data_IF_364407129837
#
_entry.id   IF_364407129837
#
_cell.length_a   1.000
_cell.length_b   1.000
_cell.length_c   1.000
_cell.angle_alpha   90.00
_cell.angle_beta   90.00
_cell.angle_gamma   90.00
#
_symmetry.space_group_name_H-M   'P 1'
#
loop_
_entity.id
_entity.type
_entity.pdbx_description
1 polymer ?
#
# COMPACT_ATOMS: atom_id res chain seq x y z
N UNK A 1 -0.81 22.23 -7.06
CA UNK A 1 -1.94 22.49 -6.48
C UNK A 1 -1.38 22.91 -4.70
N UNK A 2 -2.13 23.99 -4.06
CA UNK A 2 -1.94 23.79 -2.74
C UNK A 2 -3.06 23.54 -1.50
N UNK A 3 -2.19 22.70 -0.54
CA UNK A 3 -3.34 21.85 0.21
C UNK A 3 -4.81 22.63 0.54
N UNK A 4 -4.84 23.54 0.60
CA UNK A 4 -6.22 24.17 1.05
C UNK A 4 -7.06 24.18 -0.26
N UNK A 5 -6.90 24.49 -1.26
CA UNK A 5 -7.55 24.40 -2.34
C UNK A 5 -7.69 22.97 -2.77
N UNK A 6 -6.77 21.75 -2.62
CA UNK A 6 -7.08 20.70 -2.83
C UNK A 6 -8.47 20.15 -1.81
N UNK A 7 -8.04 20.28 -0.53
CA UNK A 7 -9.04 20.25 0.59
C UNK A 7 -10.57 21.14 0.19
N UNK A 8 -10.50 22.06 0.11
CA UNK A 8 -11.64 22.80 -0.44
C UNK A 8 -12.12 21.69 -1.66
N UNK A 9 -11.43 21.36 -3.38
CA UNK A 9 -11.76 21.08 -4.18
C UNK A 9 -12.44 19.36 -3.68
N UNK A 10 -11.64 18.76 -2.69
CA UNK A 10 -12.50 17.31 -1.98
C UNK A 10 -13.39 17.75 -1.45
N UNK A 11 -13.89 18.48 -1.14
CA UNK A 11 -15.24 18.98 -0.20
C UNK A 11 -16.41 19.36 -1.38
N UNK A 12 -15.68 19.90 -2.37
CA UNK A 12 -17.22 20.21 -3.27
C UNK A 12 -17.27 19.43 -4.49
N UNK A 13 -16.45 18.38 -4.53
CA UNK A 13 -16.60 16.75 -4.92
C UNK A 13 -18.09 16.17 -4.41
N UNK A 14 -18.86 15.43 -5.37
CA UNK A 14 -19.96 14.69 -4.69
C UNK A 14 -19.56 13.46 -3.84
N UNK A 15 -19.98 13.16 -2.56
CA UNK A 15 -19.55 11.58 -2.02
C UNK A 15 -19.30 10.28 -3.10
N UNK A 16 -18.34 9.59 -2.88
CA UNK A 16 -18.20 8.61 -2.99
C UNK A 16 -19.43 7.23 -3.39
N UNK A 17 -19.88 7.01 -4.33
CA UNK A 17 -20.76 5.78 -4.51
C UNK A 17 -20.12 4.82 -4.48
N UNK A 18 -20.30 3.50 -3.60
CA UNK A 18 -19.94 2.49 -2.99
C UNK A 18 -20.12 1.37 -4.57
N UNK A 19 -21.32 1.38 -4.97
CA UNK A 19 -22.16 0.37 -5.87
C UNK A 19 -21.29 0.51 -7.09
N UNK A 20 -21.08 1.86 -7.57
CA UNK A 20 -20.19 2.88 -8.89
C UNK A 20 -18.82 2.23 -8.88
N UNK A 21 -18.05 2.18 -7.82
CA UNK A 21 -16.93 2.24 -7.50
C UNK A 21 -16.44 0.79 -7.31
N UNK A 22 -17.72 -0.20 -6.73
CA UNK A 22 -17.13 -1.46 -6.76
C UNK A 22 -17.05 -2.03 -7.98
N UNK A 23 -18.57 -1.85 -8.95
CA UNK A 23 -18.80 -2.22 -10.49
C UNK A 23 -17.27 -1.95 -11.34
N UNK A 24 -17.01 -0.90 -11.25
CA UNK A 24 -16.12 -0.60 -12.41
C UNK A 24 -14.45 -1.40 -11.61
N UNK A 25 -14.59 -1.36 -10.33
CA UNK A 25 -13.35 -2.20 -9.88
C UNK A 25 -13.30 -3.55 -10.57
N UNK A 26 -14.27 -3.74 -10.23
CA UNK A 26 -14.32 -5.25 -11.10
C UNK A 26 -13.80 -5.48 -12.80
N UNK A 27 -14.31 -4.71 -13.07
CA UNK A 27 -14.28 -4.42 -14.53
C UNK A 27 -12.84 -3.79 -15.10
N UNK A 28 -12.71 -3.32 -14.29
CA UNK A 28 -11.13 -2.62 -14.81
C UNK A 28 -10.01 -3.89 -13.97
N UNK A 29 -10.69 -4.63 -13.26
CA UNK A 29 -9.26 -5.74 -12.90
C UNK A 29 -9.52 -6.82 -13.44
N UNK A 30 -10.25 -7.03 -14.63
CA UNK A 30 -11.01 -8.61 -15.38
C UNK A 30 -9.51 -7.39 -16.77
N UNK A 31 -8.89 -6.41 -16.70
CA UNK A 31 -8.19 -5.88 -17.55
C UNK A 31 -6.63 -5.69 -17.21
N UNK A 32 -6.75 -5.85 -15.86
CA UNK A 32 -5.42 -5.27 -15.02
C UNK A 32 -5.05 -6.87 -14.20
N UNK A 33 -5.79 -8.04 -14.15
CA UNK A 33 -5.28 -8.70 -13.45
C UNK A 33 -3.86 -9.57 -13.81
N UNK A 34 -3.32 -9.74 -14.64
CA UNK A 34 -2.09 -10.24 -15.35
C UNK A 34 -1.15 -9.21 -14.58
N UNK A 35 -1.11 -7.74 -14.69
CA UNK A 35 -0.28 -6.74 -14.48
C UNK A 35 -0.52 -6.75 -12.50
N UNK A 36 -1.28 -6.80 -11.85
CA UNK A 36 -1.80 -6.90 -10.78
C UNK A 36 -0.93 -8.54 -10.12
N UNK A 37 -0.87 -9.48 -10.91
CA UNK A 37 -0.21 -10.73 -10.53
C UNK A 37 1.38 -10.32 -10.79
N UNK A 38 1.63 -9.80 -11.85
CA UNK A 38 3.23 -9.50 -11.76
C UNK A 38 4.16 -8.45 -10.52
N UNK A 39 2.88 -7.35 -10.53
CA UNK A 39 3.09 -6.35 -9.23
C UNK A 39 2.95 -7.48 -7.98
N UNK A 40 2.76 -8.34 -7.92
CA UNK A 40 2.85 -9.35 -6.72
C UNK A 40 3.60 -10.27 -6.41
N UNK A 41 4.30 -10.26 -7.82
CA UNK A 41 5.31 -11.62 -8.24
C UNK A 41 6.76 -10.57 -7.75
N UNK A 42 6.64 -8.75 -8.48
CA UNK A 42 8.43 -8.29 -8.10
C UNK A 42 8.03 -7.65 -6.61
N UNK A 43 6.90 -7.62 -5.46
CA UNK A 43 6.47 -7.85 -4.17
C UNK A 43 7.53 -8.71 -3.63
N UNK A 44 6.92 -9.74 -3.81
CA UNK A 44 7.93 -11.10 -3.36
C UNK A 44 9.55 -11.24 -3.52
N UNK A 45 9.27 -10.89 -4.93
CA UNK A 45 10.87 -10.60 -4.63
C UNK A 45 12.08 -9.62 -4.37
N UNK A 46 11.17 -8.62 -4.15
CA UNK A 46 11.97 -7.43 -3.58
C UNK A 46 11.83 -8.02 -2.19
N UNK A 47 10.83 -8.21 -1.47
CA UNK A 47 10.93 -8.56 -0.02
C UNK A 47 11.65 -9.55 0.69
N UNK A 48 12.16 -10.68 -0.42
CA UNK A 48 12.93 -12.10 -0.18
C UNK A 48 14.28 -11.19 0.71
N UNK A 49 14.95 -10.89 -0.17
CA UNK A 49 16.06 -10.06 0.19
C UNK A 49 16.18 -9.67 1.94
N UNK A 50 15.26 -8.90 1.93
CA UNK A 50 15.58 -8.47 3.15
C UNK A 50 14.90 -9.78 4.41
N UNK A 51 13.81 -10.46 4.16
CA UNK A 51 13.24 -11.37 5.00
C UNK A 51 14.72 -13.00 5.27
N UNK A 52 15.30 -12.37 3.82
CA UNK A 52 16.70 -13.41 4.26
C UNK A 52 17.88 -12.68 5.51
N UNK A 53 17.67 -11.59 5.29
CA UNK A 53 18.63 -10.91 5.84
C UNK A 53 17.85 -10.61 7.55
N UNK A 54 16.73 -10.73 7.91
CA UNK A 54 16.45 -11.11 9.27
C UNK A 54 16.54 -12.27 9.75
N UNK A 55 16.62 -13.00 9.08
CA UNK A 55 16.83 -14.51 9.46
C UNK A 55 18.18 -14.62 9.98
N UNK A 56 19.41 -13.80 9.63
CA UNK A 56 20.38 -14.17 9.30
C UNK A 56 21.44 -14.14 11.34
N UNK A 57 20.79 -13.42 12.18
CA UNK A 57 20.84 -13.43 13.64
C UNK A 57 20.73 -14.81 14.32
N UNK A 58 19.77 -15.53 13.53
CA UNK A 58 19.43 -16.76 13.68
C UNK A 58 19.61 -18.06 13.29
N UNK A 59 20.30 -17.93 12.15
CA UNK A 59 21.17 -18.80 11.43
C UNK A 59 22.46 -19.00 12.17
N UNK A 60 22.62 -17.13 12.60
CA UNK A 60 24.55 -17.30 13.41
C UNK A 60 24.33 -17.88 14.76
N UNK A 61 22.97 -17.69 15.42
CA UNK A 61 23.12 -18.91 16.60
C UNK A 61 23.10 -19.77 16.23
N UNK A 62 22.05 -20.26 15.70
CA UNK A 62 22.26 -21.93 15.84
C UNK A 62 23.39 -22.55 15.06
N UNK A 63 24.44 -22.12 14.40
CA UNK A 63 26.06 -22.29 14.29
C UNK A 63 26.66 -22.46 15.57
N UNK A 64 26.67 -20.88 16.20
CA UNK A 64 27.46 -20.60 17.72
C UNK A 64 27.15 -21.01 18.36
N UNK A 65 25.59 -21.48 19.07
CA UNK A 65 25.29 -21.81 20.56
C UNK A 65 23.75 -22.57 20.17
N UNK A 66 23.79 -23.46 19.63
CA UNK A 66 22.49 -24.54 19.62
C UNK A 66 21.59 -25.05 20.95
N UNK A 67 22.41 -24.82 22.24
CA UNK A 67 21.24 -24.69 23.46
C UNK A 67 20.82 -23.98 23.45
N UNK A 68 21.57 -22.12 23.36
CA UNK A 68 20.66 -20.84 23.85
C UNK A 68 19.46 -21.21 22.47
N UNK A 69 19.25 -21.69 21.23
CA UNK A 69 18.23 -22.18 20.50
C UNK A 69 16.92 -23.53 21.30
N UNK A 70 17.76 -23.85 21.46
CA UNK A 70 17.01 -25.40 22.36
C UNK A 70 16.47 -24.86 23.74
N UNK A 71 16.87 -23.98 24.39
CA UNK A 71 16.26 -23.56 25.46
C UNK A 71 15.18 -22.32 25.44
N UNK A 72 15.07 -21.76 24.32
CA UNK A 72 15.28 -20.50 23.95
C UNK A 72 15.42 -19.32 24.95
N UNK A 73 16.61 -19.55 25.18
CA UNK A 73 17.59 -18.72 25.93
C UNK A 73 18.28 -17.49 24.60
N UNK A 74 17.81 -16.38 24.47
CA UNK A 74 18.11 -15.97 23.29
C UNK A 74 19.48 -15.00 23.84
N UNK A 75 20.31 -15.06 23.26
CA UNK A 75 21.42 -14.12 24.08
C UNK A 75 21.07 -12.39 23.75
N UNK A 76 20.80 -11.50 25.14
CA UNK A 76 20.33 -10.32 25.45
C UNK A 76 20.89 -9.61 24.17
N UNK A 77 22.24 -9.38 23.40
CA UNK A 77 23.00 -8.74 22.55
C UNK A 77 22.25 -9.60 21.55
N UNK A 78 21.74 -10.32 20.72
CA UNK A 78 20.88 -10.58 19.84
C UNK A 78 19.24 -10.12 19.60
N UNK A 79 19.04 -10.28 20.73
CA UNK A 79 17.44 -9.46 20.65
C UNK A 79 17.37 -8.68 20.57
N UNK A 80 18.39 -7.52 21.11
CA UNK A 80 18.70 -5.63 20.92
C UNK A 80 18.79 -5.98 19.22
N UNK A 81 19.96 -6.80 18.63
CA UNK A 81 19.65 -6.76 17.34
C UNK A 81 18.68 -6.89 16.51
N UNK A 82 17.51 -7.74 16.60
CA UNK A 82 16.83 -8.05 16.04
C UNK A 82 16.02 -7.12 16.64
N UNK A 83 15.58 -6.51 17.34
CA UNK A 83 14.65 -5.29 17.85
C UNK A 83 15.10 -3.94 17.03
N UNK A 84 16.40 -3.76 16.70
CA UNK A 84 16.58 -2.72 16.00
C UNK A 84 16.18 -3.18 14.27
N UNK A 85 16.50 -4.15 14.42
CA UNK A 85 16.62 -4.44 12.43
C UNK A 85 15.27 -4.46 12.26
N UNK A 86 14.44 -4.93 13.21
CA UNK A 86 12.85 -5.46 12.63
C UNK A 86 11.99 -3.67 12.07
N UNK A 87 12.44 -2.76 12.62
CA UNK A 87 11.84 -1.18 12.10
C UNK A 87 12.42 -1.20 10.77
N UNK A 88 13.91 -1.26 10.80
CA UNK A 88 14.41 -0.85 9.46
C UNK A 88 13.83 -1.73 8.03
N UNK A 89 13.45 -3.02 8.48
CA UNK A 89 13.13 -4.04 7.55
C UNK A 89 11.46 -3.87 7.23
N UNK A 90 11.31 -3.25 8.47
CA UNK A 90 9.39 -3.13 8.07
C UNK A 90 9.58 -1.72 7.13
N UNK A 91 10.28 -0.93 7.30
CA UNK A 91 10.15 0.45 6.88
C UNK A 91 10.80 0.16 4.92
N UNK A 92 11.70 -0.65 5.01
CA UNK A 92 12.39 -1.10 3.60
C UNK A 92 11.19 -2.15 3.32
N UNK A 93 10.66 -2.69 3.66
CA UNK A 93 9.22 -3.47 3.22
C UNK A 93 8.45 -2.44 2.62
N UNK A 94 7.55 -1.80 3.31
CA UNK A 94 6.95 -0.69 3.13
C UNK A 94 6.80 0.46 2.42
N UNK A 95 8.08 0.45 2.10
CA UNK A 95 8.77 1.59 1.13
C UNK A 95 8.60 1.00 -0.53
N UNK A 96 8.88 -0.35 -0.32
CA UNK A 96 9.12 -1.18 -1.74
C UNK A 96 7.81 -1.53 -2.05
N UNK A 97 6.87 -1.75 -1.50
CA UNK A 97 5.65 -2.44 -1.81
C UNK A 97 4.92 -1.02 -1.90
N UNK A 98 5.23 0.16 -0.87
CA UNK A 98 3.88 1.38 -1.38
C UNK A 98 4.80 1.80 -2.88
N UNK A 99 5.49 1.50 -3.38
CA UNK A 99 6.21 2.25 -4.68
C UNK A 99 5.89 0.96 -5.53
N UNK A 100 5.34 -0.24 -5.41
CA UNK A 100 5.12 -0.76 -6.59
C UNK A 100 3.42 -0.98 -6.79
N UNK A 101 2.90 -0.77 -5.72
CA UNK A 101 1.43 -0.63 -5.48
C UNK A 101 0.53 0.93 -6.12
N UNK A 102 1.82 1.94 -5.62
CA UNK A 102 1.35 3.44 -6.43
C UNK A 102 1.93 3.06 -8.17
N UNK A 103 2.91 2.18 -8.57
CA UNK A 103 2.98 2.00 -9.89
C UNK A 103 1.85 0.73 -10.70
N UNK A 104 1.55 0.24 -9.92
CA UNK A 104 0.08 -0.34 -10.10
C UNK A 104 -0.86 0.52 -10.51
N UNK A 105 -1.19 1.26 -9.28
CA UNK A 105 -2.64 2.36 -9.65
C UNK A 105 -2.10 3.35 -10.73
N UNK A 106 -0.77 2.99 -11.24
CA UNK A 106 -0.53 4.29 -12.38
C UNK A 106 -0.92 3.47 -13.97
N UNK A 107 -1.03 2.17 -13.65
CA UNK A 107 -1.35 1.13 -15.16
C UNK A 107 -2.76 0.81 -14.83
N UNK A 108 -3.33 0.59 -13.69
CA UNK A 108 -4.89 1.00 -13.41
C UNK A 108 -5.41 1.81 -14.56
N UNK A 109 -4.81 3.23 -14.02
CA UNK A 109 -4.94 4.49 -14.52
C UNK A 109 -5.16 4.58 -16.62
N UNK A 110 -3.65 3.99 -17.07
CA UNK A 110 -3.33 3.82 -18.32
C UNK A 110 -4.59 2.89 -18.90
N UNK A 111 -4.86 1.70 -18.68
CA UNK A 111 -5.93 0.57 -18.73
C UNK A 111 -7.30 0.80 -18.42
N UNK A 112 -7.54 2.14 -17.71
CA UNK A 112 -8.91 2.50 -17.72
C UNK A 112 -9.12 4.02 -19.31
N UNK A 113 -8.12 4.30 -18.94
CA UNK A 113 -8.12 5.45 -19.86
C UNK A 113 -7.95 4.81 -21.66
N UNK A 114 -7.73 3.80 -21.55
CA UNK A 114 -7.21 3.45 -23.36
C UNK A 114 -5.90 3.74 -23.94
N UNK A 115 -4.78 4.39 -22.69
CA UNK A 115 -3.72 4.69 -23.08
C UNK A 115 -2.48 3.61 -23.50
N UNK A 116 -2.12 3.78 -24.65
CA UNK A 116 -1.03 3.18 -25.40
C UNK A 116 -0.15 3.48 -24.31
N UNK A 117 0.41 2.91 -23.01
CA UNK A 117 1.84 2.98 -22.91
C UNK A 117 2.59 1.93 -22.35
N UNK A 118 4.01 1.60 -22.03
CA UNK A 118 4.53 0.55 -21.25
C UNK A 118 4.50 0.54 -19.56
N UNK A 119 3.97 -0.61 -19.57
CA UNK A 119 3.87 -0.48 -17.90
C UNK A 119 4.91 -1.20 -17.52
N UNK A 120 5.45 0.61 -16.41
CA UNK A 120 6.71 0.82 -16.44
C UNK A 120 6.48 0.61 -14.69
N UNK A 121 6.20 -0.57 -14.42
CA UNK A 121 6.37 -1.42 -12.28
C UNK A 121 7.52 -0.38 -11.69
N UNK A 122 8.77 0.01 -12.52
CA UNK A 122 9.92 0.87 -11.54
C UNK A 122 9.95 2.21 -11.46
N UNK A 123 8.85 2.69 -11.76
CA UNK A 123 8.76 4.34 -11.83
C UNK A 123 8.60 5.08 -10.56
N UNK A 124 8.67 4.48 -9.47
CA UNK A 124 8.68 4.97 -8.58
C UNK A 124 10.39 4.94 -7.88
N UNK A 125 11.23 4.17 -8.48
CA UNK A 125 12.67 3.71 -8.00
C UNK A 125 13.67 4.72 -8.97
N UNK A 126 13.18 5.32 -9.81
CA UNK A 126 13.77 6.40 -10.76
C UNK A 126 13.82 7.59 -10.21
N UNK A 127 15.17 8.14 -10.21
CA UNK A 127 14.62 9.75 -10.76
C UNK A 127 14.62 10.49 -9.36
N UNK A 128 15.01 10.15 -8.16
CA UNK A 128 14.84 10.84 -6.61
C UNK A 128 13.85 10.54 -6.52
N UNK A 129 12.44 10.06 -6.58
CA UNK A 129 11.34 9.87 -6.07
C UNK A 129 11.31 8.65 -4.93
N UNK A 130 12.19 7.88 -4.93
CA UNK A 130 12.35 7.21 -4.06
C UNK A 130 12.22 8.00 -2.54
N UNK A 131 13.00 8.85 -2.51
CA UNK A 131 12.88 9.82 -1.09
C UNK A 131 11.27 10.09 -0.77
N UNK A 132 10.61 10.56 -1.55
CA UNK A 132 9.45 10.65 -1.32
C UNK A 132 8.26 9.73 -0.76
N UNK A 133 9.02 8.38 -1.83
CA UNK A 133 8.01 7.14 -0.91
C UNK A 133 8.87 6.64 0.50
N UNK A 134 9.71 6.96 0.56
CA UNK A 134 10.39 6.61 1.64
C UNK A 134 9.51 7.19 2.89
N UNK A 135 10.03 8.40 2.61
CA UNK A 135 8.86 9.40 3.75
C UNK A 135 7.44 9.15 3.86
N UNK A 136 7.20 8.90 2.71
CA UNK A 136 5.36 8.67 2.77
C UNK A 136 5.19 7.02 3.65
N UNK A 137 6.32 6.55 3.35
CA UNK A 137 6.26 5.11 4.37
C UNK A 137 6.96 5.35 5.84
N UNK A 138 7.15 6.22 6.10
CA UNK A 138 7.69 6.63 7.30
C UNK A 138 6.35 7.06 8.33
N UNK A 139 5.59 7.70 7.29
CA UNK A 139 4.00 8.27 7.79
C UNK A 139 3.35 7.13 7.95
N UNK A 140 3.17 5.74 6.65
CA UNK A 140 2.56 4.93 7.03
C UNK A 140 2.78 3.88 8.52
N UNK A 141 3.97 3.60 8.56
CA UNK A 141 4.80 2.93 10.07
C UNK A 141 4.44 3.69 11.08
N UNK A 142 4.21 5.00 11.53
CA UNK A 142 4.07 5.25 11.82
C UNK A 142 2.61 5.80 12.67
N UNK A 143 1.98 5.71 11.46
CA UNK A 143 0.00 6.00 11.67
C UNK A 143 -0.34 4.40 11.83
N UNK A 144 0.53 3.42 11.48
CA UNK A 144 0.44 1.82 11.40
C UNK A 144 0.57 1.33 13.43
N UNK A 145 1.98 1.90 14.19
CA UNK A 145 2.06 2.29 15.30
C UNK A 145 1.18 2.79 16.51
N UNK A 146 0.84 3.93 16.06
CA UNK A 146 -0.13 4.88 16.54
C UNK A 146 -1.85 4.35 16.59
N UNK A 147 -2.27 3.91 15.45
CA UNK A 147 -3.26 3.05 15.50
C UNK A 147 -3.14 1.57 16.16
N UNK A 148 -2.17 1.07 16.60
CA UNK A 148 -2.05 -0.35 17.21
C UNK A 148 -2.02 0.08 18.67
N UNK A 149 -1.13 1.49 19.22
CA UNK A 149 -1.33 2.15 20.54
C UNK A 149 -2.73 2.61 20.72
N UNK A 150 -3.61 2.60 20.16
CA UNK A 150 -4.85 3.14 20.38
C UNK A 150 -5.78 2.33 20.70
N UNK A 151 -4.89 0.83 21.38
CA UNK A 151 -6.37 -0.33 21.52
C UNK A 151 -6.85 -0.64 20.56
N UNK A 152 -6.05 -0.98 19.38
CA UNK A 152 -6.39 -1.73 18.39
C UNK A 152 -7.48 -0.59 17.44
N UNK A 153 -8.62 0.33 18.16
CA UNK A 153 -9.55 0.60 17.40
C UNK A 153 -9.10 1.78 16.53
N UNK A 154 -7.91 2.62 16.66
CA UNK A 154 -7.51 3.82 16.02
C UNK A 154 -6.81 2.82 14.42
N UNK A 155 -6.73 1.58 14.51
CA UNK A 155 -6.38 0.96 13.45
C UNK A 155 -7.08 0.96 12.44
N UNK A 156 -8.79 0.74 13.19
CA UNK A 156 -9.81 0.39 12.17
C UNK A 156 -9.97 1.96 11.95
N UNK A 157 -10.31 2.88 12.03
CA UNK A 157 -10.50 4.61 11.40
C UNK A 157 -9.12 4.98 11.03
N UNK A 158 -7.92 4.21 10.80
CA UNK A 158 -6.51 4.64 9.84
C UNK A 158 -6.30 3.67 8.95
N UNK A 159 -7.24 2.65 9.06
CA UNK A 159 -6.98 1.81 7.30
C UNK A 159 -7.94 2.04 6.50
N UNK A 160 -8.35 3.44 6.53
CA UNK A 160 -9.00 4.08 5.46
C UNK A 160 -8.28 5.24 5.18
N UNK A 161 -7.58 5.94 5.77
CA UNK A 161 -6.84 7.08 4.87
C UNK A 161 -5.62 6.41 4.52
N UNK A 162 -5.24 5.14 4.92
CA UNK A 162 -4.18 4.34 4.75
C UNK A 162 -4.17 4.21 3.51
N UNK A 163 -4.89 3.39 3.07
CA UNK A 163 -5.36 2.38 1.58
C UNK A 163 -5.72 3.89 0.45
N UNK A 164 -5.46 4.92 0.87
CA UNK A 164 -5.69 6.20 -0.02
C UNK A 164 -4.46 6.54 -0.23
N UNK A 165 -3.07 6.33 0.29
CA UNK A 165 -1.84 6.75 0.24
C UNK A 165 -1.31 6.50 -1.05
N UNK A 166 -0.91 4.91 -1.20
CA UNK A 166 -0.62 4.61 -3.03
C UNK A 166 -1.82 5.23 -3.69
N UNK A 167 -2.35 5.43 -4.03
CA UNK A 167 -3.05 6.43 -4.60
C UNK A 167 -2.49 8.07 -4.89
N UNK A 168 -2.45 8.78 -3.41
CA UNK A 168 -2.25 10.14 -3.95
C UNK A 168 -0.44 9.95 -4.30
N UNK A 169 0.15 9.11 -4.24
CA UNK A 169 1.30 9.16 -4.55
C UNK A 169 1.36 8.81 -6.19
N UNK A 170 0.87 8.35 -6.08
CA UNK A 170 0.61 7.74 -7.88
C UNK A 170 0.06 9.05 -8.49
N UNK A 171 -0.36 9.71 -8.04
CA UNK A 171 -1.36 10.87 -9.05
C UNK A 171 -1.22 12.39 -8.60
N UNK A 172 -0.49 12.64 -7.21
CA UNK A 172 -0.23 13.42 -6.69
C UNK A 172 1.46 14.04 -6.78
N UNK A 173 1.90 13.85 -7.33
CA UNK A 173 3.48 13.98 -7.25
C UNK A 173 4.07 15.68 -7.39
N UNK A 174 3.24 16.40 -7.06
CA UNK A 174 3.54 17.63 -7.06
C UNK A 174 3.53 18.44 -5.60
N UNK A 175 2.48 16.93 -4.87
CA UNK A 175 2.58 17.36 -3.34
C UNK A 175 3.58 17.05 -2.38
N UNK A 176 3.75 17.58 -1.66
CA UNK A 176 4.93 17.13 0.11
C UNK A 176 4.13 15.77 0.06
N UNK A 177 5.47 15.02 0.98
CA UNK A 177 4.68 13.71 1.69
C UNK A 177 3.33 13.73 2.39
N UNK A 178 4.00 14.48 3.61
CA UNK A 178 2.73 15.64 4.67
C UNK A 178 1.29 16.08 3.61
N UNK A 179 1.63 16.66 3.04
CA UNK A 179 0.19 17.02 2.03
C UNK A 179 -0.50 16.16 1.26
N UNK A 180 0.01 14.72 1.28
CA UNK A 180 -0.79 13.67 0.68
C UNK A 180 -1.38 13.13 1.94
N UNK A 181 -0.33 13.05 3.31
CA UNK A 181 -0.83 12.09 4.20
C UNK A 181 -2.69 13.42 4.60
N UNK A 182 -1.97 14.31 4.65
CA UNK A 182 -3.52 15.24 5.19
C UNK A 182 -4.72 15.08 3.65
N UNK A 183 -4.35 14.67 2.68
CA UNK A 183 -5.29 14.50 1.45
C UNK A 183 -5.92 13.60 1.80
N UNK A 184 -5.56 12.24 2.10
CA UNK A 184 -5.54 11.56 1.94
C UNK A 184 -6.93 11.09 3.44
N UNK A 185 -6.58 12.09 4.53
CA UNK A 185 -7.41 11.72 5.81
C UNK A 185 -8.48 12.88 5.24
N UNK A 186 -8.37 14.07 4.32
CA UNK A 186 -9.49 14.65 4.34
C UNK A 186 -10.50 14.01 3.74
N UNK A 187 -10.22 13.41 2.45
CA UNK A 187 -10.49 12.46 1.67
C UNK A 187 -11.60 11.11 2.43
N UNK A 188 -10.70 10.85 3.22
CA UNK A 188 -10.91 9.41 3.83
C UNK A 188 -11.96 10.00 5.08
N UNK A 189 -11.65 10.82 5.66
CA UNK A 189 -12.97 11.20 6.69
C UNK A 189 -14.03 12.18 5.60
N UNK A 190 -14.15 12.55 4.95
CA UNK A 190 -15.64 12.94 3.88
C UNK A 190 -16.39 11.00 3.54
N UNK A 191 -15.66 10.48 3.13
CA UNK A 191 -16.65 9.78 2.58
C UNK A 191 -15.96 8.15 3.42
N UNK A 192 -15.80 8.04 4.90
CA UNK A 192 -15.45 7.30 5.84
C UNK A 192 -15.71 5.50 5.61
N UNK A 193 -17.37 5.42 5.50
CA UNK A 193 -17.85 4.34 5.40
C UNK A 193 -17.87 3.75 4.52
N UNK A 194 -17.86 4.57 2.98
CA UNK A 194 -17.86 4.28 1.64
C UNK A 194 -16.68 3.22 1.24
N UNK A 195 -15.43 4.26 1.53
CA UNK A 195 -14.08 3.55 1.56
C UNK A 195 -13.55 2.55 2.92
N UNK A 196 -14.03 2.49 3.42
CA UNK A 196 -14.03 1.30 4.80
C UNK A 196 -14.83 0.04 3.96
N UNK A 197 -15.82 0.67 3.66
CA UNK A 197 -17.19 -0.50 3.32
C UNK A 197 -16.11 -1.22 1.59
N UNK A 198 -15.45 -0.53 0.83
CA UNK A 198 -14.66 -0.79 -0.19
C UNK A 198 -13.28 -1.23 -0.07
N UNK A 199 -12.49 -1.11 1.10
CA UNK A 199 -11.42 -1.61 1.33
C UNK A 199 -12.01 -3.12 1.74
N UNK A 200 -12.93 -3.25 2.92
CA UNK A 200 -13.31 -4.85 3.85
C UNK A 200 -13.68 -5.16 2.50
N UNK A 201 -15.04 -5.39 1.78
CA UNK A 201 -15.80 -5.97 0.99
C UNK A 201 -14.59 -6.12 -0.55
N UNK A 202 -13.57 -5.50 -0.85
CA UNK A 202 -12.83 -6.07 -2.15
C UNK A 202 -11.84 -6.71 -1.43
N UNK A 203 -11.45 -7.07 -0.32
CA UNK A 203 -10.35 -7.50 0.33
C UNK A 203 -11.15 -9.13 0.32
N UNK A 204 -12.02 -9.21 1.03
CA UNK A 204 -12.68 -10.50 0.54
C UNK A 204 -13.21 -11.19 -0.69
N UNK A 205 -13.70 -10.35 -1.18
CA UNK A 205 -13.54 -10.46 -2.87
C UNK A 205 -12.14 -11.26 -3.58
N UNK A 206 -11.20 -10.36 -3.00
CA UNK A 206 -10.04 -10.73 -3.51
C UNK A 206 -9.60 -11.98 -3.21
N UNK A 207 -9.77 -12.53 -2.01
CA UNK A 207 -9.48 -13.25 -1.30
C UNK A 207 -10.09 -14.71 -1.32
N UNK A 208 -10.89 -14.61 -2.59
CA UNK A 208 -12.46 -15.82 -2.99
C UNK A 208 -11.50 -16.86 -4.03
N UNK A 209 -9.99 -16.63 -4.89
CA UNK A 209 -9.53 -17.04 -4.95
C UNK A 209 -8.58 -18.34 -3.97
N UNK A 210 -8.90 -18.27 -3.06
CA UNK A 210 -8.65 -19.51 -2.14
C UNK A 210 -9.49 -20.82 -2.57
N UNK A 211 -10.33 -20.23 -3.01
CA UNK A 211 -11.38 -21.77 -3.62
C UNK A 211 -10.75 -22.32 -4.83
N UNK A 212 -9.95 -21.55 -5.46
CA UNK A 212 -9.16 -22.08 -6.70
C UNK A 212 -8.11 -22.35 -6.22
N UNK A 213 -7.70 -23.69 -4.91
CA UNK A 213 -6.73 -24.30 -4.98
C UNK A 213 -5.46 -23.50 -4.28
N UNK A 214 -5.64 -22.48 -3.47
CA UNK A 214 -5.14 -21.60 -2.81
C UNK A 214 -4.06 -20.45 -3.65
N UNK A 215 -3.91 -20.99 -5.14
CA UNK A 215 -2.92 -20.30 -5.94
C UNK A 215 -3.92 -19.06 -6.55
N UNK A 216 -4.77 -19.36 -6.61
CA UNK A 216 -5.89 -18.19 -7.42
C UNK A 216 -5.95 -17.38 -6.13
N UNK A 217 -5.52 -16.95 -5.24
CA UNK A 217 -5.15 -15.98 -4.44
C UNK A 217 -4.20 -15.07 -4.78
N UNK A 218 -3.05 -15.69 -5.53
CA UNK A 218 -2.26 -14.86 -6.26
C UNK A 218 -2.61 -14.08 -7.49
N UNK A 219 -3.57 -14.63 -8.24
CA UNK A 219 -4.54 -14.09 -9.35
C UNK A 219 -4.68 -12.54 -8.67
N UNK A 220 -5.82 -13.08 -7.59
CA UNK A 220 -6.58 -12.19 -7.07
C UNK A 220 -6.60 -10.86 -5.91
N UNK A 221 -5.51 -11.32 -5.35
CA UNK A 221 -5.39 -10.44 -4.26
C UNK A 221 -5.43 -8.93 -4.68
N UNK A 222 -4.49 -8.76 -5.67
CA UNK A 222 -3.99 -7.72 -6.30
C UNK A 222 -5.47 -6.82 -6.76
N UNK A 223 -6.85 -7.38 -6.59
CA UNK A 223 -8.53 -6.45 -6.74
C UNK A 223 -8.30 -5.75 -5.67
N UNK A 224 -8.50 -6.13 -4.37
CA UNK A 224 -8.36 -5.15 -3.26
C UNK A 224 -7.00 -3.92 -3.19
N UNK A 225 -6.85 -3.57 -4.43
CA UNK A 225 -5.78 -2.20 -4.73
C UNK A 225 -6.25 -1.51 -5.72
N UNK A 226 -7.43 -1.96 -6.51
CA UNK A 226 -8.19 -1.59 -7.80
C UNK A 226 -8.91 -0.37 -7.42
N UNK A 227 -10.26 -0.12 -5.89
CA UNK A 227 -10.90 0.67 -5.89
C UNK A 227 -10.38 1.85 -5.43
N UNK A 228 -9.37 1.80 -4.83
CA UNK A 228 -8.16 3.06 -4.17
C UNK A 228 -7.36 4.01 -5.90
N UNK A 229 -7.80 3.42 -7.02
CA UNK A 229 -7.47 4.08 -8.13
C UNK A 229 -8.83 5.35 -8.19
N UNK A 230 -10.43 4.40 -8.02
CA UNK A 230 -11.95 5.46 -8.30
C UNK A 230 -11.95 6.01 -7.70
N UNK A 231 -11.21 5.60 -5.98
CA UNK A 231 -11.93 6.72 -4.81
C UNK A 231 -10.74 7.78 -5.15
N UNK A 232 -9.86 7.77 -5.99
CA UNK A 232 -8.95 9.14 -6.33
C UNK A 232 -10.02 9.84 -7.20
N UNK A 233 -9.50 9.05 -8.29
CA UNK A 233 -10.41 9.19 -9.66
C UNK A 233 -11.43 10.08 -9.44
N UNK A 234 -12.82 9.56 -8.34
CA UNK A 234 -13.94 10.43 -8.53
C UNK A 234 -14.05 11.29 -7.25
N UNK A 235 -13.29 10.87 -6.21
CA UNK A 235 -13.24 12.24 -4.85
C UNK A 235 -12.01 13.06 -5.27
N UNK A 236 -11.17 12.94 -5.96
CA UNK A 236 -9.83 14.16 -6.53
C UNK A 236 -10.26 14.44 -7.48
N UNK A 237 -10.21 13.80 -8.26
CA UNK A 237 -9.54 13.79 -9.85
C UNK A 237 -8.38 13.59 -10.13
N UNK A 238 -8.20 13.67 -11.72
CA UNK A 238 -6.39 14.04 -12.13
C UNK A 238 -6.68 15.29 -12.53
N UNK A 239 -5.27 15.99 -12.04
CA UNK A 239 -5.04 17.57 -12.60
C UNK A 239 -4.80 17.51 -14.23
N UNK A 240 -5.51 17.29 -15.14
CA UNK A 240 -5.22 17.60 -16.67
C UNK A 240 -4.05 18.91 -16.52
N UNK A 241 -3.13 18.57 -16.00
CA UNK A 241 -1.89 19.55 -16.04
C UNK A 241 -0.72 19.44 -15.78
N UNK A 242 0.04 18.42 -17.11
CA UNK A 242 1.46 18.82 -16.88
C UNK A 242 1.71 17.74 -18.26
#
# INVERSE_FOLDING_TARGET
>A
MNLENLAQHIQSRPDLDFGTIFSRSIELFKKVWLQGFITLLLTFVVILPFYILFYVPMIAAGITDREALEQNELPPMMVIAMVILLPVLLLAITTMALALNAAFLKICKQKDMDEVANDDYFYFFKEGRLGKVFILSLYLLGLSLLGGLACGLGVFYLIVPMSLLPAFLAFSNDLSALDMVKASFTLGNKNWLVIFGLVLVMSFVAQLGFVLCCIGVLFTVMLSKVPAYYMYKDGVGFNEGS
#
